data_IF_418778356454
#
_entry.id   IF_418778356454
#
_cell.length_a   1.000
_cell.length_b   1.000
_cell.length_c   1.000
_cell.angle_alpha   90.00
_cell.angle_beta   90.00
_cell.angle_gamma   90.00
#
_symmetry.space_group_name_H-M   'P 1'
#
loop_
_entity.id
_entity.type
_entity.pdbx_description
1 polymer ?
#
# COMPACT_ATOMS: atom_id res chain seq x y z
N UNK A 1 -29.63 34.00 8.18
CA UNK A 1 -27.76 33.35 8.37
C UNK A 1 -27.23 31.96 7.36
N UNK A 2 -26.97 32.15 6.91
CA UNK A 2 -26.35 31.07 5.91
C UNK A 2 -25.17 29.93 6.63
N UNK A 3 -25.72 28.74 6.67
CA UNK A 3 -25.02 27.98 7.11
C UNK A 3 -23.46 27.84 6.51
N UNK A 4 -22.63 27.26 7.54
CA UNK A 4 -21.01 27.36 7.22
C UNK A 4 -20.73 26.23 6.10
N UNK A 5 -20.06 26.55 5.39
CA UNK A 5 -19.99 25.52 4.37
C UNK A 5 -19.26 23.78 5.02
N UNK A 6 -19.68 22.71 4.55
CA UNK A 6 -19.18 21.81 5.31
C UNK A 6 -17.78 21.72 5.50
N UNK A 7 -16.90 21.28 6.30
CA UNK A 7 -15.41 20.78 6.09
C UNK A 7 -14.85 20.50 5.03
N UNK A 8 -13.92 20.34 4.76
CA UNK A 8 -12.77 19.81 3.48
C UNK A 8 -13.00 18.23 3.90
N UNK A 9 -13.59 17.29 2.99
CA UNK A 9 -12.99 16.03 3.02
C UNK A 9 -11.64 15.79 3.98
N UNK A 10 -11.68 14.43 4.72
CA UNK A 10 -10.17 14.18 5.25
C UNK A 10 -9.12 13.40 4.22
N UNK A 11 -8.16 14.36 4.21
CA UNK A 11 -6.80 13.97 3.32
C UNK A 11 -6.77 12.38 3.59
N UNK A 12 -6.05 11.66 2.79
CA UNK A 12 -6.24 10.49 2.96
C UNK A 12 -4.15 10.25 2.81
N UNK A 13 -3.99 9.60 4.01
CA UNK A 13 -1.90 9.47 3.78
C UNK A 13 -1.94 7.50 3.53
N UNK A 14 -1.08 7.66 2.54
CA UNK A 14 -0.57 6.56 1.64
C UNK A 14 0.91 6.24 2.56
N UNK A 15 1.01 5.27 2.62
CA UNK A 15 2.11 4.92 3.16
C UNK A 15 2.03 2.80 2.44
N UNK A 16 3.75 2.53 2.20
CA UNK A 16 4.05 1.06 1.63
C UNK A 16 4.69 0.56 2.91
N UNK A 17 4.30 -0.44 3.41
CA UNK A 17 4.44 -1.44 4.93
C UNK A 17 4.92 -2.34 4.44
N UNK A 18 6.71 -2.28 5.00
CA UNK A 18 7.49 -3.65 4.72
C UNK A 18 7.71 -4.26 5.79
N UNK A 19 7.54 -6.16 5.54
CA UNK A 19 7.66 -6.62 6.82
C UNK A 19 9.25 -7.43 6.75
N UNK A 20 9.80 -8.17 7.76
CA UNK A 20 10.75 -9.24 7.96
C UNK A 20 9.85 -10.44 6.79
N UNK A 21 10.90 -10.75 6.53
CA UNK A 21 11.07 -12.14 5.65
C UNK A 21 10.95 -13.35 6.39
N UNK A 22 9.63 -13.96 5.83
CA UNK A 22 9.50 -15.57 6.44
C UNK A 22 9.84 -16.67 6.28
N UNK A 23 10.62 -17.80 6.07
CA UNK A 23 11.10 -18.18 7.33
C UNK A 23 12.69 -17.54 7.76
N UNK A 24 13.11 -16.91 6.85
CA UNK A 24 14.37 -16.28 6.32
C UNK A 24 14.42 -14.90 5.82
N UNK A 25 14.68 -13.73 6.40
CA UNK A 25 14.33 -12.59 6.20
C UNK A 25 15.87 -11.96 5.38
N UNK A 26 15.04 -12.62 3.89
CA UNK A 26 16.15 -12.18 2.76
C UNK A 26 14.96 -11.71 1.91
N UNK A 27 15.61 -10.64 1.49
CA UNK A 27 15.19 -9.72 0.55
C UNK A 27 14.28 -10.04 -0.34
N UNK A 28 13.93 -11.58 -0.67
CA UNK A 28 12.87 -12.11 -2.10
C UNK A 28 11.72 -12.87 -1.23
N UNK A 29 12.09 -12.47 0.49
CA UNK A 29 10.93 -13.48 1.26
C UNK A 29 10.47 -12.28 2.08
N UNK A 30 11.28 -10.81 2.27
CA UNK A 30 10.26 -9.23 2.93
C UNK A 30 8.71 -9.10 2.17
N UNK A 31 8.07 -8.88 3.11
CA UNK A 31 6.33 -8.62 2.52
C UNK A 31 5.75 -7.16 2.68
N UNK A 32 4.94 -7.34 0.97
CA UNK A 32 5.00 -5.88 0.94
C UNK A 32 3.57 -5.41 0.65
N UNK A 33 3.03 -4.39 1.45
CA UNK A 33 1.70 -4.05 1.50
C UNK A 33 1.15 -2.33 1.73
N UNK A 34 0.00 -1.60 0.87
CA UNK A 34 -0.04 -0.84 0.64
C UNK A 34 -0.91 -0.26 2.23
N UNK A 35 -0.91 0.67 2.51
CA UNK A 35 -1.52 1.18 3.93
C UNK A 35 -1.90 2.41 3.38
N UNK A 36 -3.59 2.74 3.59
CA UNK A 36 -4.11 4.11 4.06
C UNK A 36 -4.39 3.91 5.66
N UNK A 37 -4.74 5.97 5.25
CA UNK A 37 -5.06 6.34 7.17
C UNK A 37 -6.03 7.55 6.35
N UNK A 38 -7.08 8.19 6.65
CA UNK A 38 -7.51 9.27 6.75
C UNK A 38 -7.30 10.17 8.10
N UNK A 39 -6.72 11.08 7.46
CA UNK A 39 -5.64 12.19 8.64
C UNK A 39 -6.76 12.39 10.23
N UNK A 40 -7.95 12.34 9.52
CA UNK A 40 -9.02 12.81 10.97
C UNK A 40 -9.36 11.19 11.82
N UNK A 41 -8.83 10.37 10.96
CA UNK A 41 -8.89 8.47 11.85
C UNK A 41 -10.14 7.89 11.13
N UNK A 42 -11.03 9.05 10.31
CA UNK A 42 -12.13 8.09 9.56
C UNK A 42 -11.91 6.75 9.14
N UNK A 43 -10.79 6.45 8.48
CA UNK A 43 -10.56 4.79 8.10
C UNK A 43 -9.27 4.59 8.20
N UNK A 44 -9.24 3.34 8.11
CA UNK A 44 -7.89 2.68 7.90
C UNK A 44 -8.11 1.72 6.77
N UNK A 45 -7.24 1.57 6.22
CA UNK A 45 -7.30 0.47 4.81
C UNK A 45 -5.85 -0.23 4.76
N UNK A 46 -5.98 -1.37 4.77
CA UNK A 46 -4.42 -2.26 4.54
C UNK A 46 -5.05 -3.31 2.97
N UNK A 47 -4.15 -2.94 1.74
CA UNK A 47 -4.71 -3.48 0.85
C UNK A 47 -2.86 -4.78 0.27
N UNK A 48 -3.17 -5.19 0.23
CA UNK A 48 -2.20 -6.40 -0.15
C UNK A 48 -3.04 -7.64 -1.09
N UNK A 49 -1.43 -8.05 -2.16
CA UNK A 49 -1.48 -9.26 -2.53
C UNK A 49 -0.93 -10.66 -2.03
N UNK A 50 -1.55 -11.32 -1.21
CA UNK A 50 -1.13 -12.42 -0.27
C UNK A 50 -1.12 -13.57 -1.01
N UNK A 51 -0.23 -14.38 -0.54
CA UNK A 51 0.37 -15.62 -0.82
C UNK A 51 1.60 -16.20 -1.15
N UNK A 52 1.66 -17.06 -1.66
CA UNK A 52 2.95 -18.19 -2.09
C UNK A 52 2.71 -18.46 -3.71
N UNK A 53 3.57 -18.62 -4.20
CA UNK A 53 3.80 -18.47 -5.78
C UNK A 53 2.35 -19.72 -6.66
N UNK A 54 2.03 -19.38 -7.58
CA UNK A 54 0.91 -19.53 -7.68
C UNK A 54 -0.53 -19.59 -7.42
N UNK A 55 -0.72 -18.76 -5.96
CA UNK A 55 -1.75 -18.61 -4.99
C UNK A 55 -1.48 -17.40 -4.23
N UNK A 56 -1.29 -16.33 -5.08
CA UNK A 56 -1.53 -14.87 -4.26
C UNK A 56 -3.32 -14.70 -4.76
N UNK A 57 -3.37 -13.82 -3.84
CA UNK A 57 -4.94 -13.47 -3.45
C UNK A 57 -4.89 -11.86 -3.40
N UNK A 58 -5.89 -11.24 -3.20
CA UNK A 58 -6.21 -10.04 -2.86
C UNK A 58 -6.60 -10.14 -2.02
N UNK A 59 -6.15 -9.20 -0.77
CA UNK A 59 -5.95 -9.14 0.86
C UNK A 59 -6.67 -7.65 1.22
N UNK A 60 -7.76 -7.34 1.49
CA UNK A 60 -8.22 -5.81 1.92
C UNK A 60 -8.71 -5.89 3.28
N UNK A 61 -7.94 -5.09 4.15
CA UNK A 61 -8.22 -5.21 5.54
C UNK A 61 -8.27 -3.87 6.43
N UNK A 62 -9.50 -3.99 6.81
CA UNK A 62 -9.91 -2.80 7.80
C UNK A 62 -8.94 -2.80 8.95
N UNK A 63 -7.73 -2.38 9.00
CA UNK A 63 -6.93 -2.73 9.80
C UNK A 63 -6.41 -1.55 11.03
N UNK A 64 -6.79 -2.47 12.12
CA UNK A 64 -6.21 -1.39 12.89
C UNK A 64 -4.75 -1.42 12.96
N UNK A 65 -3.93 -0.39 13.28
CA UNK A 65 -2.50 -0.25 13.16
C UNK A 65 -1.55 -1.26 12.32
N UNK A 66 -0.91 -1.82 11.49
CA UNK A 66 -0.37 -2.78 11.22
C UNK A 66 1.22 -3.22 11.34
N UNK A 67 1.20 -1.89 12.37
CA UNK A 67 2.90 -1.51 13.05
C UNK A 67 2.92 -2.20 13.97
N UNK A 68 1.77 -2.44 14.63
CA UNK A 68 2.10 -3.36 16.00
C UNK A 68 2.67 -4.91 15.98
N UNK A 69 2.86 -5.45 14.95
CA UNK A 69 3.61 -6.56 14.86
C UNK A 69 5.05 -6.95 15.21
N UNK A 70 5.39 -7.83 15.47
CA UNK A 70 7.07 -8.13 15.53
C UNK A 70 7.39 -8.75 14.12
N UNK A 71 6.59 -8.44 13.19
CA UNK A 71 7.30 -8.90 11.66
C UNK A 71 7.55 -7.65 11.09
N UNK A 72 6.92 -6.16 11.39
CA UNK A 72 6.77 -5.08 10.99
C UNK A 72 8.42 -4.46 11.09
N UNK A 73 8.87 -4.44 9.61
CA UNK A 73 10.45 -4.21 9.47
C UNK A 73 10.09 -2.20 9.41
N UNK A 74 9.57 -1.80 8.54
CA UNK A 74 9.84 0.08 7.68
C UNK A 74 8.51 0.22 7.66
N UNK A 75 7.69 1.71 7.76
CA UNK A 75 6.68 2.36 6.83
C UNK A 75 7.57 3.25 6.12
N UNK A 76 7.28 3.19 4.85
CA UNK A 76 7.82 3.95 3.95
C UNK A 76 6.52 5.27 3.21
N UNK A 77 6.94 6.07 3.88
CA UNK A 77 5.82 7.22 3.57
C UNK A 77 5.59 7.63 2.37
N UNK A 78 4.73 6.89 1.47
CA UNK A 78 4.36 7.76 0.10
C UNK A 78 4.02 9.54 -0.11
N UNK A 79 3.14 9.24 0.10
CA UNK A 79 2.32 11.07 0.30
C UNK A 79 0.94 11.25 0.50
N UNK A 80 0.28 12.22 0.44
CA UNK A 80 -1.37 12.35 0.99
C UNK A 80 -1.77 12.65 -0.31
N UNK A 81 -3.02 11.19 -0.44
CA UNK A 81 -3.76 11.16 -2.11
C UNK A 81 -4.13 12.60 -1.87
N UNK A 82 -4.60 12.65 -3.63
CA UNK A 82 -4.87 14.48 -4.21
C UNK A 82 -6.63 13.89 -4.31
N UNK A 83 -7.15 15.01 -3.86
CA UNK A 83 -8.56 15.19 -3.92
C UNK A 83 -9.21 14.09 -3.27
N UNK A 84 -11.02 13.96 -3.34
CA UNK A 84 -11.41 12.67 -2.23
C UNK A 84 -11.78 11.76 -2.67
N UNK A 85 -11.09 10.86 -1.96
CA UNK A 85 -10.96 9.36 -2.16
C UNK A 85 -11.58 8.73 -1.25
N UNK A 86 -12.29 7.87 -1.41
CA UNK A 86 -13.45 6.86 -0.11
C UNK A 86 -12.57 5.49 0.40
N UNK A 87 -12.58 5.00 1.37
CA UNK A 87 -12.36 3.33 1.34
C UNK A 87 -12.76 2.45 0.23
N UNK A 88 -13.82 2.55 0.06
CA UNK A 88 -14.39 1.74 -1.11
C UNK A 88 -13.69 1.80 -2.50
N UNK A 89 -13.50 3.52 -2.75
CA UNK A 89 -12.85 3.49 -4.21
C UNK A 89 -11.18 2.55 -3.96
N UNK A 90 -10.48 2.88 -2.70
CA UNK A 90 -9.26 2.16 -2.69
C UNK A 90 -9.84 0.94 -2.85
N UNK A 91 -10.16 0.52 -2.48
CA UNK A 91 -10.66 -1.03 -2.05
C UNK A 91 -10.85 -1.61 -3.86
N UNK A 92 -11.97 -0.95 -4.53
CA UNK A 92 -11.91 -1.54 -5.79
C UNK A 92 -10.72 -1.34 -6.46
N UNK A 93 -10.25 -0.30 -7.11
CA UNK A 93 -8.77 -0.39 -7.80
C UNK A 93 -7.57 -1.45 -7.48
N UNK A 94 -7.25 -1.48 -5.98
CA UNK A 94 -6.77 -2.52 -5.35
C UNK A 94 -7.15 -3.88 -6.04
N UNK A 95 -8.16 -4.53 -6.40
CA UNK A 95 -9.13 -5.60 -6.89
C UNK A 95 -9.23 -5.33 -8.44
N UNK A 96 -8.76 -4.35 -9.17
CA UNK A 96 -8.52 -4.14 -10.14
C UNK A 96 -6.85 -4.45 -10.70
N UNK A 97 -6.08 -4.21 -10.01
CA UNK A 97 -4.73 -4.39 -10.23
C UNK A 97 -4.72 -5.85 -10.22
N UNK A 98 -4.16 -6.43 -11.35
CA UNK A 98 -3.74 -7.93 -11.61
C UNK A 98 -2.92 -8.82 -10.60
N UNK A 99 -3.34 -10.03 -10.64
CA UNK A 99 -2.36 -10.91 -9.82
C UNK A 99 -2.20 -11.72 -10.49
N UNK A 100 -0.96 -11.93 -11.16
CA UNK A 100 -0.14 -13.02 -12.30
C UNK A 100 0.31 -14.00 -11.35
N UNK A 101 -1.43 -15.25 -10.98
CA UNK A 101 -0.71 -16.70 -10.23
C UNK A 101 0.01 -17.77 -11.71
N UNK A 102 0.25 -17.62 -12.74
CA UNK A 102 1.21 -17.61 -14.00
C UNK A 102 2.24 -17.41 -13.96
N UNK A 103 3.15 -16.23 -13.28
CA UNK A 103 4.41 -15.86 -13.44
C UNK A 103 4.90 -16.13 -11.86
N UNK A 104 5.83 -16.99 -12.22
CA UNK A 104 6.76 -17.61 -10.72
C UNK A 104 7.57 -16.82 -10.10
N UNK A 105 7.91 -15.85 -10.59
CA UNK A 105 8.37 -14.38 -10.09
C UNK A 105 7.60 -13.19 -9.64
N UNK A 106 6.39 -13.35 -9.90
CA UNK A 106 5.22 -12.55 -9.59
C UNK A 106 5.24 -12.57 -7.92
N UNK A 107 6.27 -11.36 -7.24
CA UNK A 107 5.85 -10.77 -5.31
C UNK A 107 4.66 -9.87 -5.69
N UNK A 108 4.71 -9.78 -4.16
CA UNK A 108 3.97 -8.75 -3.51
C UNK A 108 4.14 -6.97 -3.86
N UNK A 109 5.85 -7.09 -4.11
CA UNK A 109 6.09 -5.72 -4.38
C UNK A 109 5.61 -5.39 -6.07
N UNK A 110 5.65 -6.18 -6.59
CA UNK A 110 5.23 -6.16 -8.32
C UNK A 110 3.68 -5.62 -8.12
N UNK A 111 3.03 -5.99 -6.96
CA UNK A 111 1.30 -5.93 -6.82
C UNK A 111 1.54 -4.55 -6.23
N UNK A 112 2.40 -4.10 -5.57
CA UNK A 112 2.24 -2.84 -4.42
C UNK A 112 3.15 -1.77 -5.84
N UNK A 113 3.74 -2.36 -6.40
CA UNK A 113 4.23 -0.89 -7.44
C UNK A 113 2.97 -0.83 -8.77
N UNK A 114 2.79 -2.24 -9.39
CA UNK A 114 0.86 -1.85 -9.80
C UNK A 114 0.18 -1.41 -9.26
N UNK A 115 -0.14 -1.38 -8.19
CA UNK A 115 -1.15 -0.30 -7.84
C UNK A 115 -0.99 1.03 -7.43
N UNK A 116 0.59 1.42 -6.77
CA UNK A 116 0.89 2.68 -7.00
C UNK A 116 0.72 3.72 -8.03
N UNK A 117 1.23 2.29 -9.34
CA UNK A 117 0.97 2.93 -10.34
C UNK A 117 -0.77 3.45 -10.81
N UNK A 118 -1.44 2.48 -10.65
CA UNK A 118 -3.21 2.56 -10.75
C UNK A 118 -3.42 4.10 -10.26
N UNK A 119 -2.98 4.47 -8.76
CA UNK A 119 -3.13 5.56 -7.79
C UNK A 119 -2.57 7.02 -8.90
N UNK A 120 -1.85 7.01 -9.58
CA UNK A 120 -0.87 8.15 -10.52
C UNK A 120 -1.65 7.68 -11.46
N UNK A 121 -2.17 6.89 -12.26
CA UNK A 121 -3.01 6.90 -13.68
C UNK A 121 -4.32 7.62 -13.34
N UNK A 122 -4.99 7.23 -12.23
CA UNK A 122 -5.42 8.05 -11.51
C UNK A 122 -6.33 9.71 -11.50
N UNK A 123 -4.64 10.11 -11.02
CA UNK A 123 -4.35 11.14 -10.82
C UNK A 123 -4.12 11.68 -9.19
N UNK A 124 -4.44 10.33 -8.23
CA UNK A 124 -4.33 10.68 -6.84
C UNK A 124 -2.96 11.03 -6.21
N UNK A 125 -1.72 10.10 -7.12
CA UNK A 125 -0.66 10.80 -6.93
C UNK A 125 0.56 11.78 -7.69
N UNK A 126 1.24 12.29 -7.48
CA UNK A 126 2.33 12.84 -8.89
C UNK A 126 2.96 11.60 -9.26
N UNK A 127 4.05 12.07 -10.40
CA UNK A 127 5.12 11.00 -10.88
C UNK A 127 6.13 10.68 -9.63
N UNK A 128 6.58 12.04 -9.38
CA UNK A 128 7.65 12.54 -8.01
C UNK A 128 7.37 11.32 -6.94
N UNK A 129 5.78 10.91 -6.50
CA UNK A 129 5.46 10.70 -5.25
C UNK A 129 5.50 8.99 -5.49
N UNK A 130 4.79 8.64 -6.73
CA UNK A 130 5.03 7.60 -7.08
C UNK A 130 6.28 7.14 -7.19
N UNK A 131 6.94 7.59 -7.50
CA UNK A 131 8.95 7.30 -7.76
C UNK A 131 9.44 6.50 -6.20
N UNK A 132 9.23 7.93 -5.59
CA UNK A 132 9.13 7.85 -4.15
C UNK A 132 9.03 6.63 -3.54
N UNK A 133 7.95 6.29 -3.62
CA UNK A 133 6.92 5.18 -3.12
C UNK A 133 7.80 3.91 -3.57
N UNK A 134 7.70 3.81 -4.42
CA UNK A 134 8.76 2.49 -5.25
C UNK A 134 10.08 2.86 -4.84
N UNK A 135 10.85 3.52 -4.91
CA UNK A 135 12.25 3.52 -4.46
C UNK A 135 12.23 3.19 -3.01
N UNK A 136 11.83 4.18 -2.23
CA UNK A 136 11.81 3.74 -0.50
C UNK A 136 11.38 2.04 -0.54
N UNK A 137 10.22 1.63 -0.96
CA UNK A 137 10.19 0.25 -1.17
C UNK A 137 10.78 -0.85 -1.51
N UNK A 138 12.14 -0.22 -2.51
CA UNK A 138 13.08 -1.41 -2.71
C UNK A 138 13.65 -1.02 -2.14
N UNK A 139 14.16 -0.16 -1.61
CA UNK A 139 15.45 0.49 -0.15
C UNK A 139 14.71 -0.63 1.05
N UNK A 140 14.13 -0.18 1.60
CA UNK A 140 13.54 -0.53 2.59
C UNK A 140 13.40 -2.52 2.61
N UNK A 141 13.08 -2.92 1.11
CA UNK A 141 13.12 -4.06 0.96
C UNK A 141 14.96 -4.92 0.65
N UNK A 142 15.77 -3.96 0.16
CA UNK A 142 16.99 -4.52 0.84
C UNK A 142 17.81 -4.31 2.09
N UNK A 143 17.23 -3.86 2.96
CA UNK A 143 17.71 -3.42 4.42
C UNK A 143 17.73 -4.65 4.87
N UNK A 144 17.41 -5.86 4.53
CA UNK A 144 16.88 -7.65 4.69
C UNK A 144 18.62 -7.28 5.51
N UNK A 145 18.65 -8.15 6.59
CA UNK A 145 19.50 -8.76 7.48
C UNK A 145 20.29 -10.09 6.42
N UNK A 146 21.53 -9.95 6.67
CA UNK A 146 22.14 -10.99 5.82
C UNK A 146 22.41 -12.38 6.71
#
# INVERSE_FOLDING_TARGET
MAAPPPPPPPRVLVSVVVYVGDPVDFQNYRHTMVFFRAEDGGFMLTAHAMGGAGAFRHELRDSKDSRHTAMFAKEVPVRCLRGEVTKAQLSAMACEVPIDNGDPEFKCRAWVEAYLGKLYEAGYLLQGEYSQGVDGMMEAAMESDG
#
